data_IF_828046104888
#
_entry.id   IF_828046104888
#
_cell.length_a   1.000
_cell.length_b   1.000
_cell.length_c   1.000
_cell.angle_alpha   90.00
_cell.angle_beta   90.00
_cell.angle_gamma   90.00
#
_symmetry.space_group_name_H-M   'P 1'
#
loop_
_entity.id
_entity.type
_entity.pdbx_description
1 polymer ?
#
# COMPACT_ATOMS: atom_id res chain seq x y z
N UNK A 1 -18.60 51.84 -1.23
CA UNK A 1 -17.72 51.03 -1.67
C UNK A 1 -19.00 50.24 -2.62
N UNK A 2 -18.70 50.84 -3.89
CA UNK A 2 -18.89 50.73 -5.15
C UNK A 2 -19.32 49.25 -5.58
N UNK A 3 -20.71 49.18 -6.31
CA UNK A 3 -21.11 48.16 -6.81
C UNK A 3 -20.07 47.05 -7.67
N UNK A 4 -19.62 47.79 -8.65
CA UNK A 4 -18.01 46.96 -9.68
C UNK A 4 -17.53 46.78 -8.52
N UNK A 5 -17.06 46.73 -7.26
CA UNK A 5 -15.92 46.52 -6.54
C UNK A 5 -16.15 45.27 -5.83
N UNK A 6 -17.78 45.04 -5.22
CA UNK A 6 -18.79 43.96 -4.91
C UNK A 6 -18.72 42.85 -6.14
N UNK A 7 -18.76 42.86 -7.02
CA UNK A 7 -18.87 42.18 -7.96
C UNK A 7 -17.64 40.82 -8.45
N UNK A 8 -16.58 42.43 -8.71
CA UNK A 8 -15.28 41.75 -9.22
C UNK A 8 -15.02 40.94 -7.71
N UNK A 9 -14.86 41.44 -6.67
CA UNK A 9 -14.61 40.16 -5.00
C UNK A 9 -15.43 39.29 -5.43
N UNK A 10 -16.89 39.18 -5.54
CA UNK A 10 -17.37 37.85 -5.69
C UNK A 10 -16.95 37.11 -6.82
N UNK A 11 -16.98 37.26 -8.17
CA UNK A 11 -15.92 36.71 -9.42
C UNK A 11 -14.15 36.00 -9.16
N UNK A 12 -13.78 37.04 -7.89
CA UNK A 12 -12.58 36.47 -7.60
C UNK A 12 -12.42 35.78 -6.58
N UNK A 13 -13.61 35.50 -5.53
CA UNK A 13 -13.99 34.38 -4.62
C UNK A 13 -14.35 33.12 -5.08
N UNK A 14 -15.13 33.54 -6.00
CA UNK A 14 -15.82 32.19 -6.88
C UNK A 14 -14.68 31.34 -7.59
N UNK A 15 -13.91 32.20 -8.18
CA UNK A 15 -12.38 31.37 -8.90
C UNK A 15 -11.79 30.59 -7.96
N UNK A 16 -11.23 31.43 -7.05
CA UNK A 16 -10.44 30.96 -6.04
C UNK A 16 -11.05 29.54 -5.33
N UNK A 17 -12.61 29.80 -5.08
CA UNK A 17 -13.32 28.51 -3.85
C UNK A 17 -13.07 27.49 -5.22
N UNK A 18 -13.03 27.42 -6.61
CA UNK A 18 -13.19 26.42 -7.76
C UNK A 18 -12.09 25.78 -7.27
N UNK A 19 -11.23 26.62 -8.22
CA UNK A 19 -9.48 26.06 -7.99
C UNK A 19 -8.94 25.47 -6.65
N UNK A 20 -9.93 26.10 -5.63
CA UNK A 20 -9.02 25.22 -4.62
C UNK A 20 -9.69 23.83 -4.26
N UNK A 21 -10.74 23.64 -4.24
CA UNK A 21 -11.73 22.53 -4.36
C UNK A 21 -11.53 21.65 -5.41
N UNK A 22 -11.00 22.04 -6.67
CA UNK A 22 -10.27 21.00 -7.58
C UNK A 22 -8.75 20.55 -7.32
N UNK A 23 -8.06 21.21 -7.02
CA UNK A 23 -6.75 20.71 -5.99
C UNK A 23 -7.14 19.68 -4.94
N UNK A 24 -7.83 20.44 -4.18
CA UNK A 24 -8.19 19.19 -2.77
C UNK A 24 -8.43 17.78 -3.82
N UNK A 25 -9.83 17.71 -4.46
CA UNK A 25 -10.02 16.57 -4.97
C UNK A 25 -9.10 15.97 -6.25
N UNK A 26 -8.22 16.59 -6.53
CA UNK A 26 -6.60 15.76 -7.18
C UNK A 26 -6.02 15.48 -6.73
N UNK A 27 -5.70 15.72 -5.16
CA UNK A 27 -4.68 15.43 -4.08
C UNK A 27 -5.21 14.62 -3.30
N UNK A 28 -6.78 14.21 -3.07
CA UNK A 28 -7.06 13.04 -2.98
C UNK A 28 -7.44 11.45 -3.41
N UNK A 29 -6.55 10.75 -3.05
CA UNK A 29 -6.66 9.50 -4.06
C UNK A 29 -8.12 8.56 -3.43
N UNK A 30 -9.28 8.16 -4.21
CA UNK A 30 -9.84 7.22 -3.80
C UNK A 30 -9.03 5.86 -4.16
N UNK A 31 -9.23 5.08 -2.90
CA UNK A 31 -9.01 3.82 -2.68
C UNK A 31 -9.53 2.70 -3.87
N UNK A 32 -8.75 2.53 -4.47
CA UNK A 32 -9.67 1.75 -5.43
C UNK A 32 -9.08 -0.28 -5.01
N UNK A 33 -10.12 -0.79 -5.06
CA UNK A 33 -10.09 -2.56 -5.16
C UNK A 33 -10.11 -2.75 -6.26
N UNK A 34 -9.66 -4.08 -6.58
CA UNK A 34 -8.99 -4.49 -7.19
C UNK A 34 -8.95 -6.00 -6.89
N UNK A 35 -9.91 -6.71 -7.75
CA UNK A 35 -10.07 -8.63 -7.02
C UNK A 35 -10.47 -8.75 -6.24
N UNK A 36 -11.10 -7.66 -5.09
CA UNK A 36 -11.73 -7.72 -4.08
C UNK A 36 -10.69 -7.89 -2.41
N UNK A 37 -9.39 -6.88 -3.20
CA UNK A 37 -8.39 -6.56 -2.12
C UNK A 37 -8.24 -5.11 -2.27
N UNK A 38 -8.30 -3.88 -1.63
CA UNK A 38 -7.61 -2.93 -1.97
C UNK A 38 -5.95 -2.68 -2.02
N UNK A 39 -5.32 -2.56 -2.60
CA UNK A 39 -4.18 -2.45 -3.27
C UNK A 39 -3.62 -1.51 -2.15
N UNK A 40 -2.51 -1.70 -1.26
CA UNK A 40 -1.60 -0.74 -0.40
C UNK A 40 -0.90 0.59 -1.44
N UNK A 41 -0.61 0.67 -3.03
CA UNK A 41 0.48 1.47 -3.70
C UNK A 41 -0.53 1.36 -4.74
N UNK A 42 -0.25 2.60 -5.59
CA UNK A 42 -0.68 2.92 -7.16
C UNK A 42 -0.27 2.24 -7.89
N UNK A 43 1.27 1.69 -7.61
CA UNK A 43 1.74 1.38 -8.85
C UNK A 43 2.08 -0.33 -8.83
N UNK A 44 0.76 -1.05 -8.08
CA UNK A 44 1.43 -2.52 -7.57
C UNK A 44 0.64 -3.41 -9.26
N UNK A 45 0.02 -2.69 -10.80
CA UNK A 45 0.25 -3.49 -11.31
C UNK A 45 1.59 -3.30 -12.29
N UNK A 46 2.22 -2.40 -12.25
CA UNK A 46 3.87 -2.44 -12.11
C UNK A 46 4.95 -2.57 -10.86
N UNK A 47 4.54 -3.29 -9.86
CA UNK A 47 5.79 -3.38 -9.08
C UNK A 47 5.90 -5.09 -9.45
N UNK A 48 7.26 -4.84 -9.68
CA UNK A 48 7.79 -5.93 -9.94
C UNK A 48 7.22 -7.33 -9.49
N UNK A 49 7.44 -9.04 -9.71
CA UNK A 49 6.97 -9.82 -8.83
C UNK A 49 8.38 -9.85 -8.08
N UNK A 50 8.10 -9.94 -6.48
CA UNK A 50 9.14 -9.60 -5.54
C UNK A 50 9.81 -10.88 -5.69
N UNK A 51 10.82 -10.98 -6.50
CA UNK A 51 11.08 -12.61 -6.42
C UNK A 51 11.83 -12.96 -5.07
N UNK A 52 10.82 -13.59 -4.63
CA UNK A 52 11.87 -14.27 -3.77
C UNK A 52 12.89 -15.77 -4.60
N UNK A 53 13.89 -16.05 -4.04
CA UNK A 53 14.66 -16.74 -4.67
C UNK A 53 14.08 -17.92 -4.45
N UNK A 54 13.88 -18.99 -5.13
CA UNK A 54 13.56 -20.66 -4.02
C UNK A 54 14.31 -20.52 -3.04
N UNK A 55 14.20 -20.39 -2.23
CA UNK A 55 14.17 -20.96 -0.69
C UNK A 55 14.65 -22.26 -0.76
N UNK A 56 15.28 -22.76 0.54
CA UNK A 56 15.17 -24.46 0.70
C UNK A 56 14.01 -25.05 0.80
N UNK A 57 13.40 -25.77 0.39
CA UNK A 57 11.97 -26.12 0.28
C UNK A 57 11.70 -26.53 2.03
N UNK A 58 12.50 -26.58 2.51
CA UNK A 58 12.16 -26.23 3.89
C UNK A 58 12.29 -25.23 4.43
N UNK A 59 11.16 -24.27 4.85
CA UNK A 59 11.59 -23.04 5.33
C UNK A 59 12.57 -23.02 6.53
N UNK A 60 12.36 -24.10 7.44
CA UNK A 60 13.22 -24.41 8.67
C UNK A 60 14.41 -25.21 9.03
N UNK A 61 15.41 -25.79 7.75
CA UNK A 61 16.36 -26.56 8.18
C UNK A 61 17.09 -27.31 9.69
N UNK A 62 17.06 -25.45 10.45
CA UNK A 62 17.55 -26.01 11.38
C UNK A 62 17.20 -26.51 12.53
N UNK A 63 15.50 -26.08 12.19
CA UNK A 63 14.71 -26.37 13.61
C UNK A 63 14.45 -28.14 13.10
N UNK A 64 14.64 -28.30 11.70
CA UNK A 64 14.38 -30.09 11.18
C UNK A 64 15.23 -30.70 11.83
N UNK A 65 16.48 -30.02 10.98
CA UNK A 65 17.75 -30.82 12.02
C UNK A 65 17.88 -31.32 13.25
N UNK A 66 17.55 -30.13 13.85
CA UNK A 66 17.33 -30.12 15.76
C UNK A 66 16.45 -31.27 15.70
N UNK A 67 15.17 -31.44 14.98
CA UNK A 67 14.40 -32.41 15.33
C UNK A 67 14.67 -33.67 14.97
N UNK A 68 15.81 -34.04 14.52
CA UNK A 68 16.47 -35.31 13.55
C UNK A 68 17.19 -35.79 14.57
N UNK A 69 18.18 -34.89 15.24
CA UNK A 69 18.66 -35.13 16.25
C UNK A 69 18.15 -35.54 17.63
N UNK A 70 17.74 -34.73 17.92
CA UNK A 70 16.64 -34.98 19.24
C UNK A 70 15.87 -36.52 19.32
N UNK A 71 15.18 -36.69 17.74
CA UNK A 71 14.76 -38.60 17.24
C UNK A 71 15.77 -39.22 17.72
N UNK A 72 17.40 -39.27 17.39
CA UNK A 72 18.43 -40.46 17.17
C UNK A 72 18.77 -40.52 18.47
N UNK A 73 19.00 -39.29 19.39
CA UNK A 73 18.89 -39.57 20.88
C UNK A 73 18.03 -39.73 21.38
N UNK A 74 17.30 -40.38 21.15
CA UNK A 74 15.31 -40.95 21.85
C UNK A 74 15.79 -41.94 21.29
N UNK A 75 16.18 -42.37 20.19
CA UNK A 75 16.32 -43.86 19.76
C UNK A 75 17.34 -44.76 20.18
N UNK A 76 18.55 -43.82 20.77
CA UNK A 76 19.74 -44.63 21.24
C UNK A 76 20.13 -44.74 22.82
N UNK A 77 18.67 -43.86 23.44
CA UNK A 77 18.61 -44.35 24.54
C UNK A 77 17.37 -45.00 24.94
N UNK A 78 16.31 -45.39 24.23
CA UNK A 78 15.27 -46.93 24.43
C UNK A 78 16.47 -48.14 24.17
#
# INVERSE_FOLDING_TARGET
MSLRMKINRICQLSVAALMAGAILAGSTGCQTVHNGQVLPSPDYLSDDIQYFPSGPEMKLSREAAALAAARAEEAKNR
#
